data_IF_907830926781
#
_entry.id   IF_907830926781
#
_cell.length_a   1.000
_cell.length_b   1.000
_cell.length_c   1.000
_cell.angle_alpha   90.00
_cell.angle_beta   90.00
_cell.angle_gamma   90.00
#
_symmetry.space_group_name_H-M   'P 1'
#
loop_
_entity.id
_entity.type
_entity.pdbx_description
1 polymer ?
#
# COMPACT_ATOMS: atom_id res chain seq x y z
N UNK A 1 7.85 11.88 -9.31
CA UNK A 1 7.14 10.69 -9.47
C UNK A 1 7.36 9.74 -8.19
N UNK A 2 6.08 8.93 -7.57
CA UNK A 2 5.81 8.60 -6.71
C UNK A 2 5.65 6.78 -7.08
N UNK A 3 6.00 5.90 -6.33
CA UNK A 3 5.74 4.36 -6.29
C UNK A 3 4.55 4.42 -5.17
N UNK A 4 4.05 3.30 -5.35
CA UNK A 4 3.13 2.37 -4.34
C UNK A 4 3.89 1.15 -4.15
N UNK A 5 4.43 1.08 -2.78
CA UNK A 5 5.36 0.10 -2.08
C UNK A 5 4.54 -1.16 -1.28
N UNK A 6 5.00 -2.08 -1.52
CA UNK A 6 4.68 -2.75 -0.45
C UNK A 6 5.51 -3.93 0.52
N UNK A 7 5.50 -3.71 1.65
CA UNK A 7 6.77 -4.31 2.14
C UNK A 7 5.24 -5.36 2.69
N UNK A 8 5.59 -6.83 2.54
CA UNK A 8 4.76 -8.11 2.93
C UNK A 8 6.07 -8.91 4.05
N UNK A 9 5.29 -8.85 5.02
CA UNK A 9 6.28 -9.43 6.09
C UNK A 9 5.36 -11.06 6.54
N UNK A 10 6.24 -12.15 7.60
CA UNK A 10 6.27 -13.13 7.98
C UNK A 10 5.32 -12.55 9.50
N UNK A 11 4.30 -12.98 9.95
CA UNK A 11 3.92 -12.76 10.88
C UNK A 11 3.20 -11.17 11.12
N UNK A 12 1.70 -11.48 12.30
CA UNK A 12 0.93 -10.13 12.09
C UNK A 12 1.41 -9.19 12.28
N UNK A 13 2.43 -9.03 13.89
CA UNK A 13 3.05 -7.80 14.48
C UNK A 13 3.89 -7.17 13.77
N UNK A 14 4.67 -7.33 12.67
CA UNK A 14 6.20 -7.18 12.11
C UNK A 14 5.96 -5.80 11.46
N UNK A 15 4.53 -5.68 10.36
CA UNK A 15 4.14 -4.36 9.70
C UNK A 15 3.99 -3.42 10.36
N UNK A 16 3.34 -3.62 11.86
CA UNK A 16 3.63 -1.96 12.88
C UNK A 16 4.77 -2.13 13.36
N UNK A 17 5.74 -2.77 13.62
CA UNK A 17 6.84 -2.35 14.38
C UNK A 17 7.81 -1.84 12.74
N UNK A 18 7.20 -2.18 11.72
CA UNK A 18 8.09 -1.53 10.35
C UNK A 18 7.60 0.00 10.43
N UNK A 19 6.37 0.59 10.66
CA UNK A 19 5.64 1.52 10.66
C UNK A 19 6.51 2.50 11.60
N UNK A 20 6.61 2.06 12.68
CA UNK A 20 7.81 2.75 13.54
C UNK A 20 9.20 2.90 13.03
N UNK A 21 10.05 2.00 12.52
CA UNK A 21 11.02 2.32 11.76
C UNK A 21 11.00 3.53 10.75
N UNK A 22 10.04 3.26 9.97
CA UNK A 22 9.54 3.98 8.72
C UNK A 22 9.75 5.46 9.09
N UNK A 23 9.22 5.78 10.13
CA UNK A 23 8.75 7.15 11.02
C UNK A 23 9.62 7.45 11.69
N UNK A 24 10.80 6.66 11.81
CA UNK A 24 12.25 7.63 12.19
C UNK A 24 12.91 7.88 11.17
N UNK A 25 12.85 6.99 10.34
CA UNK A 25 13.50 7.26 8.72
C UNK A 25 13.04 8.68 8.01
N UNK A 26 11.72 8.83 8.01
CA UNK A 26 10.88 10.11 7.37
C UNK A 26 11.45 11.24 8.60
N UNK A 27 10.92 10.85 9.62
CA UNK A 27 11.45 12.18 10.56
C UNK A 27 12.85 12.77 10.13
N UNK A 28 14.21 11.64 10.26
CA UNK A 28 15.27 11.72 9.65
C UNK A 28 15.39 12.32 8.23
N UNK A 29 14.28 12.73 7.54
CA UNK A 29 14.75 13.26 6.22
C UNK A 29 14.98 12.53 5.16
N UNK A 30 14.75 11.14 5.73
CA UNK A 30 16.12 9.95 5.01
C UNK A 30 15.18 9.54 3.42
N UNK A 31 13.63 9.31 4.04
CA UNK A 31 12.73 8.82 2.87
C UNK A 31 11.26 10.07 2.87
N UNK A 32 10.92 10.07 1.89
CA UNK A 32 9.41 11.09 2.17
C UNK A 32 7.98 9.58 1.41
N UNK A 33 7.28 10.09 2.72
CA UNK A 33 5.91 9.07 2.58
C UNK A 33 4.89 9.92 2.46
N UNK A 34 4.35 9.97 1.64
CA UNK A 34 3.10 10.73 1.59
C UNK A 34 1.95 9.74 2.60
N UNK A 35 1.73 8.37 1.97
CA UNK A 35 0.75 7.98 2.86
C UNK A 35 1.12 6.69 2.99
N UNK A 36 0.41 5.65 4.18
CA UNK A 36 0.70 4.59 4.45
C UNK A 36 -0.44 3.94 5.07
N UNK A 37 -0.62 2.81 5.05
CA UNK A 37 -1.36 1.53 5.81
C UNK A 37 -0.77 0.18 6.02
N UNK A 38 -1.25 0.28 7.53
CA UNK A 38 -0.93 -1.24 7.91
C UNK A 38 -1.98 -2.12 7.51
N UNK A 39 -1.96 -3.60 6.98
CA UNK A 39 -2.30 -4.33 6.58
C UNK A 39 -2.53 -5.29 8.07
N UNK A 40 -3.26 -6.02 8.35
CA UNK A 40 -3.12 -7.59 8.86
C UNK A 40 -4.15 -8.57 8.50
N UNK A 41 -3.37 -10.15 7.98
CA UNK A 41 -4.28 -10.55 7.31
C UNK A 41 -4.51 -11.79 8.75
N UNK A 42 -5.69 -12.11 8.76
CA UNK A 42 -5.34 -13.19 10.22
C UNK A 42 -6.02 -14.34 9.26
N UNK A 43 -5.66 -15.41 10.18
CA UNK A 43 -5.75 -16.86 9.76
C UNK A 43 -7.12 -17.36 9.43
N UNK A 44 -8.17 -16.74 9.68
CA UNK A 44 -9.31 -16.85 8.77
C UNK A 44 -9.16 -15.59 7.75
N UNK A 45 -8.24 -15.43 6.94
CA UNK A 45 -8.45 -15.02 5.98
C UNK A 45 -9.09 -13.53 6.31
N UNK A 46 -9.60 -13.11 7.07
CA UNK A 46 -9.78 -11.56 7.28
C UNK A 46 -8.99 -10.83 7.60
N UNK A 47 -9.24 -9.53 6.83
CA UNK A 47 -7.93 -8.16 6.75
C UNK A 47 -8.51 -7.19 7.60
N UNK A 48 -7.49 -7.02 8.24
CA UNK A 48 -7.80 -5.66 9.10
C UNK A 48 -6.74 -4.61 8.52
N UNK A 49 -7.24 -3.38 8.25
CA UNK A 49 -6.65 -2.15 7.35
C UNK A 49 -6.59 -1.16 9.36
N UNK A 50 -5.20 -0.26 9.23
CA UNK A 50 -4.93 0.56 10.18
C UNK A 50 -3.69 1.67 8.90
N UNK A 51 -4.35 2.67 8.52
CA UNK A 51 -3.96 3.85 8.25
C UNK A 51 -2.75 4.53 9.34
N UNK A 52 -1.50 4.19 8.76
CA UNK A 52 -0.37 5.17 9.67
C UNK A 52 -0.07 6.23 9.94
N UNK A 53 -1.12 6.94 10.40
CA UNK A 53 -0.89 8.59 10.62
C UNK A 53 -0.02 9.23 10.64
N UNK A 54 0.97 8.78 11.62
CA UNK A 54 2.07 9.49 11.78
C UNK A 54 3.30 9.62 11.02
N UNK A 55 2.70 8.47 9.34
CA UNK A 55 3.89 8.70 8.59
C UNK A 55 3.00 9.85 7.35
N UNK A 56 1.89 10.27 7.56
CA UNK A 56 0.85 10.65 6.55
C UNK A 56 1.13 12.21 6.91
N UNK A 57 1.21 12.75 5.36
CA UNK A 57 1.30 14.24 4.80
C UNK A 57 -0.06 15.05 5.13
N UNK A 58 0.23 16.24 4.73
CA UNK A 58 -0.69 17.04 3.92
C UNK A 58 -1.29 16.53 2.59
N UNK A 59 -2.37 16.44 2.23
CA UNK A 59 -3.21 15.33 0.84
C UNK A 59 -2.70 14.21 0.48
N UNK A 60 -3.08 13.80 1.74
CA UNK A 60 -2.87 12.44 1.83
C UNK A 60 -4.05 11.68 1.57
N UNK A 61 -3.94 10.62 0.76
CA UNK A 61 -4.90 9.50 0.26
C UNK A 61 -6.04 9.40 1.83
N UNK A 62 -7.32 9.41 1.36
CA UNK A 62 -8.03 8.91 2.68
C UNK A 62 -8.53 7.63 2.48
N UNK A 63 -9.03 7.34 3.87
CA UNK A 63 -9.83 5.96 3.93
C UNK A 63 -10.58 5.47 2.97
N UNK A 64 -11.30 5.74 2.25
CA UNK A 64 -11.55 5.41 1.01
C UNK A 64 -10.67 4.71 -0.15
N UNK A 65 -9.68 5.70 -0.39
CA UNK A 65 -8.69 4.75 -1.36
C UNK A 65 -8.16 3.74 -0.70
N UNK A 66 -7.73 3.50 0.47
CA UNK A 66 -6.83 1.81 1.20
C UNK A 66 -8.56 0.89 1.02
N UNK A 67 -9.55 1.21 1.54
CA UNK A 67 -9.99 0.76 1.66
C UNK A 67 -10.66 0.15 0.40
N UNK A 68 -10.61 0.72 -0.76
CA UNK A 68 -11.23 0.69 -2.42
C UNK A 68 -9.50 -0.52 -2.49
N UNK A 69 -8.38 0.09 -2.29
CA UNK A 69 -7.33 -1.22 -2.94
C UNK A 69 -7.19 -2.20 -1.79
N UNK A 70 -7.47 -1.88 -0.95
CA UNK A 70 -7.17 -3.46 0.25
C UNK A 70 -8.36 -4.45 -0.41
N UNK A 71 -9.54 -3.89 -0.56
CA UNK A 71 -10.83 -4.41 -0.82
C UNK A 71 -10.66 -4.95 -2.02
N UNK A 72 -10.28 -4.42 -3.36
CA UNK A 72 -10.03 -4.81 -4.39
C UNK A 72 -9.04 -6.58 -4.06
N UNK A 73 -7.54 -6.20 -3.61
CA UNK A 73 -6.58 -6.87 -3.11
C UNK A 73 -7.17 -8.25 -2.97
N UNK A 74 -7.90 -8.42 -1.84
CA UNK A 74 -8.16 -9.36 -0.48
C UNK A 74 -9.70 -10.31 -0.88
N UNK A 75 -10.60 -9.00 -1.24
CA UNK A 75 -11.88 -9.40 -1.24
C UNK A 75 -12.13 -10.16 -2.30
N UNK A 76 -11.09 -10.69 -3.39
CA UNK A 76 -11.18 -11.16 -4.62
C UNK A 76 -10.36 -12.79 -4.30
N UNK A 77 -11.30 -14.09 -3.58
CA UNK A 77 -10.61 -15.11 -2.98
C UNK A 77 -9.91 -16.16 -4.47
N UNK A 78 -9.64 -15.15 -5.67
CA UNK A 78 -9.28 -15.90 -7.09
C UNK A 78 -8.61 -14.52 -8.40
N UNK A 79 -7.72 -14.30 -7.99
CA UNK A 79 -6.74 -13.62 -9.00
C UNK A 79 -6.48 -14.17 -10.09
N UNK A 80 -6.61 -15.73 -9.67
CA UNK A 80 -6.06 -17.03 -10.74
C UNK A 80 -7.59 -17.19 -11.67
N UNK A 81 -8.51 -17.23 -10.89
CA UNK A 81 -9.96 -18.09 -11.45
C UNK A 81 -10.94 -16.80 -12.18
N UNK A 82 -10.72 -16.23 -13.53
CA UNK A 82 -11.16 -15.33 -13.91
C UNK A 82 -12.50 -15.28 -13.50
N UNK A 83 -12.95 -14.10 -13.26
CA UNK A 83 -14.38 -13.12 -12.22
C UNK A 83 -14.95 -12.41 -13.37
N UNK A 84 -14.88 -12.25 -14.83
CA UNK A 84 -16.02 -11.82 -15.04
C UNK A 84 -15.94 -9.99 -15.24
N UNK A 85 -16.91 -9.55 -16.01
CA UNK A 85 -16.57 -7.84 -15.86
C UNK A 85 -17.04 -7.18 -14.89
N UNK A 86 -17.06 -7.34 -13.73
CA UNK A 86 -17.02 -6.43 -12.80
C UNK A 86 -15.93 -6.10 -11.94
N UNK A 87 -14.63 -7.69 -12.26
CA UNK A 87 -13.45 -7.40 -11.61
C UNK A 87 -12.59 -6.49 -12.61
N UNK A 88 -12.54 -6.90 -14.10
CA UNK A 88 -11.52 -6.31 -14.65
C UNK A 88 -12.14 -4.09 -14.69
N UNK A 89 -13.35 -3.89 -14.15
CA UNK A 89 -14.46 -2.22 -14.40
C UNK A 89 -13.37 -2.03 -12.94
N UNK A 90 -12.93 -2.84 -11.88
CA UNK A 90 -12.70 -2.30 -10.47
C UNK A 90 -10.99 -2.19 -10.73
N UNK A 91 -10.23 -3.33 -11.18
CA UNK A 91 -9.16 -3.17 -11.54
C UNK A 91 -8.61 -2.16 -12.42
N UNK A 92 -9.13 -2.37 -13.77
CA UNK A 92 -8.71 -1.46 -14.71
C UNK A 92 -9.01 0.26 -14.65
N UNK A 93 -9.99 0.39 -13.30
CA UNK A 93 -9.77 1.85 -12.84
C UNK A 93 -8.60 2.15 -11.69
N UNK A 94 -8.40 0.94 -11.55
CA UNK A 94 -7.24 1.07 -10.36
C UNK A 94 -5.55 1.50 -11.15
N UNK A 95 -5.79 0.75 -12.13
CA UNK A 95 -4.41 1.21 -13.67
C UNK A 95 -4.81 1.83 -14.32
N UNK A 96 -5.82 2.90 -14.41
CA UNK A 96 -6.17 4.44 -14.33
C UNK A 96 -5.49 5.15 -13.86
N UNK A 97 -4.93 4.83 -12.29
CA UNK A 97 -4.30 6.33 -11.21
C UNK A 97 -2.76 5.18 -11.24
N UNK A 98 -2.30 4.16 -12.39
CA UNK A 98 -1.31 3.87 -12.43
C UNK A 98 -0.62 2.99 -11.17
N UNK A 99 -1.61 1.71 -11.06
CA UNK A 99 -2.16 1.06 -10.06
C UNK A 99 -2.33 -0.17 -11.19
N UNK A 100 -1.22 -1.02 -11.21
CA UNK A 100 -1.17 -2.53 -12.33
C UNK A 100 -1.61 -3.74 -11.61
N UNK A 101 -2.52 -4.64 -12.11
CA UNK A 101 -2.85 -5.00 -11.91
C UNK A 101 -2.73 -6.63 -12.02
N UNK A 102 -0.93 -6.35 -12.16
CA UNK A 102 0.14 -7.53 -11.80
C UNK A 102 0.65 -7.08 -10.33
N UNK A 103 0.35 -6.16 -10.02
CA UNK A 103 1.08 -5.15 -8.72
C UNK A 103 -0.27 -5.85 -7.72
N UNK A 104 -1.10 -5.37 -8.07
CA UNK A 104 -2.73 -5.65 -7.25
C UNK A 104 -2.60 -7.53 -6.75
N UNK A 105 -2.10 -8.44 -8.04
CA UNK A 105 -2.20 -9.67 -8.05
C UNK A 105 -0.94 -10.43 -6.81
N UNK A 106 0.29 -9.93 -7.24
CA UNK A 106 1.84 -9.86 -7.00
C UNK A 106 1.25 -10.17 -4.94
N UNK A 107 0.56 -8.33 -4.88
CA UNK A 107 0.70 -8.69 -3.77
C UNK A 107 -0.55 -9.15 -2.68
N UNK A 108 -1.90 -9.85 -3.21
CA UNK A 108 -2.60 -10.20 -3.02
C UNK A 108 -2.27 -12.03 -2.80
N UNK A 109 -1.25 -12.39 -3.74
CA UNK A 109 -0.26 -13.98 -3.38
C UNK A 109 0.48 -13.63 -2.31
N UNK A 110 1.27 -12.68 -2.19
CA UNK A 110 2.34 -12.74 -1.39
C UNK A 110 1.86 -12.28 0.13
N UNK A 111 0.90 -11.51 0.48
CA UNK A 111 0.23 -11.58 1.12
C UNK A 111 -0.94 -12.81 2.16
N UNK A 112 0.06 -13.88 2.46
CA UNK A 112 -0.96 -15.09 2.92
C UNK A 112 -1.86 -14.94 4.02
N UNK A 113 -2.48 -15.49 4.65
CA UNK A 113 -3.24 -15.80 6.27
C UNK A 113 -2.25 -15.93 7.37
N UNK A 114 -2.12 -14.95 7.98
CA UNK A 114 -1.29 -14.78 9.31
C UNK A 114 -0.47 -14.34 9.29
N UNK A 115 -0.69 -13.28 7.83
CA UNK A 115 0.80 -12.12 7.86
C UNK A 115 0.46 -10.74 7.71
N UNK A 116 0.93 -9.98 7.69
CA UNK A 116 1.14 -8.10 7.90
C UNK A 116 1.63 -8.23 6.47
N UNK A 117 1.66 -6.70 6.06
CA UNK A 117 2.06 -5.55 5.40
C UNK A 117 2.01 -4.66 5.52
N UNK A 118 3.16 -3.91 5.32
CA UNK A 118 3.27 -2.13 5.22
C UNK A 118 2.78 -1.72 3.96
N UNK A 119 1.84 -1.05 3.71
CA UNK A 119 1.59 -0.27 1.82
C UNK A 119 2.17 1.37 2.43
N UNK A 120 2.88 1.91 1.13
CA UNK A 120 3.66 3.12 1.36
C UNK A 120 3.29 3.71 0.00
N UNK A 121 2.80 4.58 -0.32
CA UNK A 121 2.76 6.14 -1.25
C UNK A 121 4.11 6.58 -0.97
N UNK A 122 5.26 6.55 -1.69
CA UNK A 122 6.64 7.29 -1.38
C UNK A 122 6.72 8.01 -2.42
N UNK A 123 7.55 8.81 -2.67
CA UNK A 123 8.61 9.58 -3.40
C UNK A 123 9.82 9.02 -3.35
N UNK A 124 10.71 8.95 -4.80
CA UNK A 124 12.17 9.00 -4.62
C UNK A 124 12.90 7.37 -4.24
N UNK A 125 14.03 7.54 -4.32
CA UNK A 125 15.13 6.47 -3.82
C UNK A 125 14.79 5.71 -2.56
N UNK A 126 13.34 5.55 -2.30
CA UNK A 126 12.95 5.26 -0.89
C UNK A 126 13.07 3.67 -0.73
N UNK A 127 13.00 2.81 -1.77
CA UNK A 127 13.47 1.18 -2.43
C UNK A 127 15.39 1.08 -1.41
N UNK A 128 15.73 1.31 -2.43
CA UNK A 128 17.30 1.54 -1.98
C UNK A 128 17.44 1.79 -0.78
N UNK A 129 17.04 2.93 -0.16
CA UNK A 129 16.81 3.19 1.37
C UNK A 129 16.11 2.24 2.48
N UNK A 130 15.21 1.81 2.09
CA UNK A 130 14.30 0.66 2.57
C UNK A 130 15.44 -0.52 2.79
N UNK A 131 15.82 -1.28 1.79
CA UNK A 131 16.66 -2.07 1.47
C UNK A 131 18.04 -1.89 2.61
N UNK A 132 18.43 -1.13 2.47
CA UNK A 132 20.19 -0.30 2.83
C UNK A 132 19.60 -0.29 4.35
N UNK A 133 18.75 0.45 5.10
CA UNK A 133 18.30 0.45 6.74
C UNK A 133 18.21 -0.61 7.24
N UNK A 134 17.00 -1.66 6.50
CA UNK A 134 16.37 -2.56 7.09
C UNK A 134 16.77 -3.88 6.65
N UNK A 135 17.94 -4.34 6.24
CA UNK A 135 18.60 -5.50 5.92
C UNK A 135 18.66 -6.39 7.00
N UNK A 136 18.15 -5.76 8.01
CA UNK A 136 17.71 -6.82 9.19
C UNK A 136 16.94 -7.33 9.77
N UNK A 137 15.33 -6.90 8.86
CA UNK A 137 14.28 -7.66 8.51
C UNK A 137 14.25 -8.60 7.22
N UNK A 138 13.40 -9.77 7.37
CA UNK A 138 13.03 -10.38 5.79
C UNK A 138 11.60 -10.13 6.00
N UNK A 139 11.59 -9.39 4.52
CA UNK A 139 10.50 -9.39 4.00
C UNK A 139 10.45 -8.99 2.53
N UNK A 140 9.01 -9.32 1.38
CA UNK A 140 9.04 -9.40 0.26
C UNK A 140 9.16 -7.83 0.19
N UNK A 141 9.08 -6.99 -1.03
CA UNK A 141 9.06 -5.75 -1.68
C UNK A 141 8.52 -6.07 -2.84
N UNK A 142 7.23 -5.35 -3.04
CA UNK A 142 6.27 -5.55 -4.48
C UNK A 142 5.86 -4.02 -4.64
N UNK A 143 6.25 -3.30 -5.88
CA UNK A 143 5.89 -1.90 -6.11
C UNK A 143 5.19 -1.74 -7.56
N UNK A 144 4.80 -0.11 -7.83
CA UNK A 144 4.08 0.00 -8.74
C UNK A 144 4.72 1.63 -8.98
N UNK A 145 5.00 1.88 -9.83
CA UNK A 145 5.54 3.03 -10.21
C UNK A 145 3.78 4.27 -10.80
N UNK A 146 3.70 4.88 -10.08
CA UNK A 146 2.77 6.20 -10.45
C UNK A 146 3.53 7.11 -11.27
N UNK A 147 2.93 7.95 -12.80
CA UNK A 147 3.29 8.88 -13.32
C UNK A 147 2.60 9.90 -12.70
N UNK A 148 3.51 11.13 -12.63
CA UNK A 148 2.80 12.19 -12.53
C UNK A 148 1.58 12.52 -12.32
N UNK A 149 0.98 12.47 -13.65
CA UNK A 149 -0.74 12.10 -14.22
C UNK A 149 -1.25 11.56 -13.65
N UNK A 150 -1.05 10.41 -13.08
CA UNK A 150 -1.54 9.13 -12.36
C UNK A 150 -2.27 9.21 -11.10
N UNK A 151 -0.38 10.07 -10.55
CA UNK A 151 -0.72 10.24 -9.20
C UNK A 151 -1.81 11.91 -8.70
N UNK A 152 -1.70 12.65 -9.78
CA UNK A 152 -2.52 13.57 -9.68
C UNK A 152 -3.86 13.46 -9.66
N UNK A 153 -4.29 12.41 -10.92
CA UNK A 153 -5.48 11.60 -10.64
C UNK A 153 -6.10 10.92 -9.51
N UNK A 154 -4.91 10.19 -8.56
CA UNK A 154 -5.50 9.79 -7.53
C UNK A 154 -5.48 10.26 -6.29
N UNK A 155 -5.01 11.67 -6.36
CA UNK A 155 -4.83 12.61 -5.57
C UNK A 155 -6.30 13.47 -5.58
N UNK A 156 -7.31 13.46 -7.05
CA UNK A 156 -8.07 14.34 -6.91
C UNK A 156 -9.33 13.20 -6.98
N UNK A 157 -9.58 12.46 -6.92
CA UNK A 157 -10.28 11.16 -6.79
C UNK A 157 -10.44 10.46 -4.91
N UNK A 158 -9.52 10.65 -4.68
CA UNK A 158 -9.31 9.68 -3.01
C UNK A 158 -8.33 11.16 -2.51
N UNK A 159 -8.25 12.07 -2.61
CA UNK A 159 -7.47 13.21 -1.54
C UNK A 159 -8.55 13.48 -0.08
N UNK A 160 -8.16 13.06 1.08
CA UNK A 160 -8.71 13.39 1.85
C UNK A 160 -8.69 14.71 1.78
N UNK A 161 -9.88 15.12 1.63
CA UNK A 161 -10.65 16.69 1.69
C UNK A 161 -9.79 16.99 3.25
N UNK A 162 -9.50 18.27 3.24
CA UNK A 162 -9.97 19.31 3.98
C UNK A 162 -10.96 19.03 4.85
N UNK A 163 -11.70 17.92 5.51
CA UNK A 163 -12.98 18.48 6.02
C UNK A 163 -12.34 19.64 7.75
N UNK A 164 -12.35 20.44 7.06
CA UNK A 164 -12.39 21.54 8.03
C UNK A 164 -13.40 20.72 9.34
N UNK A 165 -12.74 21.18 10.29
CA UNK A 165 -13.38 21.41 12.04
C UNK A 165 -14.47 22.27 11.84
#
# INVERSE_FOLDING_TARGET
>A
MSSLVVLAFEGRDTAEQMREKMFDLQKRELITIDDAAVVVRKPNGQVKVKQARSLVGAGALGGAFWGLLIGVIFWMPWLGMAVGALTGALSGKLTDYGIDDKFIKEVGETVEPDSSALFLLAHDAVMDRITEELSEFEFEIIETNLSPEDEDRLREAFGADEIAA
#
